data_IF_426442797818
#
_entry.id   IF_426442797818
#
_cell.length_a   1.000
_cell.length_b   1.000
_cell.length_c   1.000
_cell.angle_alpha   90.00
_cell.angle_beta   90.00
_cell.angle_gamma   90.00
#
_symmetry.space_group_name_H-M   'P 1'
#
loop_
_entity.id
_entity.type
_entity.pdbx_description
1 polymer ?
#
# COMPACT_ATOMS: atom_id res chain seq x y z
N UNK A 1 -0.45 -8.51 -22.54
CA UNK A 1 -0.14 -8.07 -21.32
C UNK A 1 -1.42 -8.24 -20.00
N UNK A 2 -1.80 -8.83 -19.46
CA UNK A 2 -3.27 -8.84 -18.35
C UNK A 2 -2.53 -7.47 -17.28
N UNK A 3 -3.46 -6.77 -17.08
CA UNK A 3 -3.79 -5.81 -16.33
C UNK A 3 -4.63 -6.62 -14.77
N UNK A 4 -3.75 -6.55 -13.65
CA UNK A 4 -4.63 -6.72 -12.56
C UNK A 4 -5.43 -5.77 -12.28
N UNK A 5 -7.35 -6.34 -12.28
CA UNK A 5 -7.81 -5.08 -12.30
C UNK A 5 -7.70 -4.15 -10.22
N UNK A 6 -6.71 -5.69 -9.25
CA UNK A 6 -6.91 -4.51 -8.35
C UNK A 6 -5.67 -3.98 -8.22
N UNK A 7 -4.85 -3.34 -9.11
CA UNK A 7 -3.39 -3.03 -9.01
C UNK A 7 -3.15 -1.84 -9.65
N UNK A 8 -3.06 -0.92 -9.35
CA UNK A 8 -2.50 0.63 -9.49
C UNK A 8 -1.09 0.44 -10.44
N UNK A 9 -1.04 1.59 -11.52
CA UNK A 9 -0.10 1.18 -12.90
C UNK A 9 0.02 2.27 -13.09
N UNK A 10 -0.72 3.06 -13.35
CA UNK A 10 -0.82 4.51 -14.36
C UNK A 10 -0.26 5.37 -13.08
N UNK A 11 1.05 6.13 -13.92
CA UNK A 11 1.53 7.08 -12.93
C UNK A 11 0.76 8.63 -12.53
N UNK A 12 -0.50 8.83 -13.22
CA UNK A 12 -1.38 9.82 -13.04
C UNK A 12 -2.05 8.99 -12.10
N UNK A 13 -2.25 7.60 -11.38
CA UNK A 13 -3.23 7.41 -10.24
C UNK A 13 -2.44 7.54 -9.40
N UNK A 14 -1.26 7.39 -9.38
CA UNK A 14 0.09 7.75 -8.10
C UNK A 14 0.03 8.85 -7.65
N UNK A 15 0.18 10.03 -8.71
CA UNK A 15 0.25 11.61 -8.34
C UNK A 15 -0.83 12.11 -7.69
N UNK A 16 -2.15 11.64 -8.46
CA UNK A 16 -3.84 11.71 -8.02
C UNK A 16 -3.66 11.63 -6.24
N UNK A 17 -3.30 10.40 -6.36
CA UNK A 17 -3.52 9.79 -4.93
C UNK A 17 -2.92 10.73 -3.68
N UNK A 18 -1.68 11.04 -4.52
CA UNK A 18 -0.74 11.95 -3.38
C UNK A 18 -0.92 13.29 -3.45
N UNK A 19 -1.44 13.38 -3.96
CA UNK A 19 -2.48 15.39 -4.27
C UNK A 19 -3.66 15.21 -2.97
N UNK A 20 -4.83 14.51 -3.31
CA UNK A 20 -5.89 14.25 -3.09
C UNK A 20 -6.23 13.40 -1.78
N UNK A 21 -5.55 12.56 -1.93
CA UNK A 21 -5.37 11.04 -1.21
C UNK A 21 -5.41 11.68 0.26
N UNK A 22 -6.01 11.12 1.20
CA UNK A 22 -5.74 10.95 2.81
C UNK A 22 -4.77 9.93 3.21
N UNK A 23 -3.75 10.86 4.23
CA UNK A 23 -2.12 10.36 4.21
C UNK A 23 -2.16 10.19 5.63
N UNK A 24 -1.98 8.52 5.92
CA UNK A 24 -1.78 8.28 7.10
C UNK A 24 -0.48 7.86 7.00
N UNK A 25 0.41 7.14 8.53
CA UNK A 25 1.81 6.59 7.95
C UNK A 25 2.30 6.44 9.90
N UNK A 26 2.89 5.83 9.72
CA UNK A 26 3.50 5.30 10.67
C UNK A 26 5.31 5.07 10.65
N UNK A 27 6.00 4.02 11.48
CA UNK A 27 7.68 4.14 11.46
C UNK A 27 8.05 3.89 10.11
N UNK A 28 6.94 2.76 9.35
CA UNK A 28 7.54 1.64 8.55
C UNK A 28 6.55 2.80 7.15
N UNK A 29 6.05 2.76 7.21
CA UNK A 29 5.10 3.02 6.00
C UNK A 29 4.25 3.93 5.99
N UNK A 30 4.27 4.89 4.99
CA UNK A 30 3.61 5.30 4.48
C UNK A 30 2.18 5.42 3.39
N UNK A 31 0.87 5.40 3.59
CA UNK A 31 -0.43 5.44 3.01
C UNK A 31 -0.90 6.30 2.47
N UNK A 32 -1.47 6.92 1.18
CA UNK A 32 -2.67 7.63 0.65
C UNK A 32 -3.68 6.28 0.16
N UNK A 33 -4.88 7.51 0.53
CA UNK A 33 -5.76 6.55 0.16
C UNK A 33 -7.03 7.60 0.11
N UNK A 34 -8.10 7.15 -1.04
CA UNK A 34 -8.82 7.36 -2.15
C UNK A 34 -10.07 6.54 -2.51
N UNK A 35 -11.21 7.25 -2.63
CA UNK A 35 -12.27 6.91 -3.25
C UNK A 35 -12.45 6.61 -4.75
N UNK A 36 -12.56 5.44 -5.33
CA UNK A 36 -12.00 5.14 -6.40
C UNK A 36 -13.46 5.14 -7.39
N UNK A 37 -14.26 5.48 -7.30
CA UNK A 37 -15.54 5.28 -8.28
C UNK A 37 -16.05 4.08 -8.34
N UNK A 38 -14.96 2.93 -8.30
CA UNK A 38 -14.96 1.66 -9.41
C UNK A 38 -14.97 0.69 -7.92
N UNK A 39 -15.57 -0.32 -7.92
CA UNK A 39 -16.16 -1.84 -7.43
C UNK A 39 -15.09 -2.25 -6.68
N UNK A 40 -13.90 -2.18 -7.14
CA UNK A 40 -12.43 -2.89 -6.73
C UNK A 40 -11.55 -1.54 -5.66
N UNK A 41 -11.37 -2.26 -4.95
CA UNK A 41 -9.97 -1.88 -4.48
C UNK A 41 -8.61 -1.63 -4.66
N UNK A 42 -7.76 -1.40 -5.27
CA UNK A 42 -6.64 -1.28 -6.36
C UNK A 42 -5.45 -1.38 -5.32
N UNK A 43 -4.59 -1.35 -4.98
CA UNK A 43 -3.11 -1.14 -4.76
C UNK A 43 -1.93 -0.89 -5.39
N UNK A 44 -1.64 0.05 -5.36
CA UNK A 44 -0.04 0.50 -5.96
C UNK A 44 1.12 0.33 -4.78
N UNK A 45 1.79 0.06 -4.89
CA UNK A 45 3.46 0.20 -4.34
C UNK A 45 4.20 0.95 -4.54
N UNK A 46 5.31 2.21 -4.00
CA UNK A 46 6.04 2.42 -4.30
C UNK A 46 6.94 2.23 -3.02
N UNK A 47 8.72 2.83 -3.19
CA UNK A 47 9.52 3.20 -2.38
C UNK A 47 10.13 4.61 -2.29
N UNK A 48 10.64 5.03 -1.15
CA UNK A 48 11.38 5.95 -0.46
C UNK A 48 12.58 5.59 -1.61
N UNK A 49 12.96 6.92 -2.19
CA UNK A 49 14.72 6.62 -2.84
C UNK A 49 15.70 6.00 -1.97
N UNK A 50 15.34 6.32 -0.14
CA UNK A 50 16.42 5.75 0.91
C UNK A 50 16.36 4.59 1.10
N UNK A 51 15.46 3.58 0.51
CA UNK A 51 15.10 2.26 0.79
C UNK A 51 16.46 1.17 0.15
N UNK A 52 16.89 1.96 -0.77
CA UNK A 52 18.03 0.93 -1.50
C UNK A 52 17.87 0.31 -2.44
N UNK A 53 18.81 -0.81 -3.02
CA UNK A 53 18.65 -1.47 -4.44
C UNK A 53 17.66 -2.25 -4.88
N UNK A 54 17.53 -2.90 -5.61
CA UNK A 54 16.68 -3.66 -6.17
C UNK A 54 16.25 -5.01 -5.25
N UNK A 55 17.42 -5.58 -4.39
CA UNK A 55 16.79 -6.58 -3.76
C UNK A 55 16.06 -6.51 -2.32
N UNK A 56 16.27 -5.45 -1.96
CA UNK A 56 15.80 -4.55 -0.87
C UNK A 56 14.57 -4.53 -1.33
N UNK A 57 14.22 -3.50 -2.17
CA UNK A 57 12.81 -3.09 -2.99
C UNK A 57 11.60 -3.92 -3.41
N UNK A 58 12.35 -5.29 -3.46
CA UNK A 58 11.54 -6.43 -4.14
C UNK A 58 11.09 -6.98 -3.14
N UNK A 59 11.78 -6.82 -1.76
CA UNK A 59 11.51 -7.71 -0.18
C UNK A 59 10.19 -6.55 0.12
N UNK A 60 10.38 -5.71 0.54
CA UNK A 60 9.42 -4.48 0.64
C UNK A 60 8.25 -4.83 -0.18
N UNK A 61 8.50 -4.61 -1.34
CA UNK A 61 6.85 -5.15 -1.86
C UNK A 61 6.56 -6.50 -1.95
N UNK A 62 7.32 -7.24 -1.68
CA UNK A 62 6.39 -8.21 -1.52
C UNK A 62 5.51 -8.67 -0.24
N UNK A 63 6.68 -7.88 0.99
CA UNK A 63 6.34 -7.51 2.22
C UNK A 63 4.49 -7.19 2.49
N UNK A 64 4.53 -6.07 1.27
CA UNK A 64 3.41 -5.50 1.26
C UNK A 64 2.31 -6.19 0.74
N UNK A 65 2.62 -6.75 -0.23
CA UNK A 65 1.32 -7.62 -1.16
C UNK A 65 1.13 -8.72 -0.22
N UNK A 66 2.04 -9.38 0.60
CA UNK A 66 1.48 -10.02 1.53
C UNK A 66 0.52 -9.95 2.61
N UNK A 67 1.37 -8.72 2.95
CA UNK A 67 0.07 -8.34 3.69
C UNK A 67 -1.06 -7.83 3.24
N UNK A 68 -1.54 -7.06 2.16
CA UNK A 68 -2.56 -6.70 1.05
C UNK A 68 -3.02 -7.62 1.05
N UNK A 69 -2.78 -9.01 0.33
CA UNK A 69 -3.54 -10.35 0.07
C UNK A 69 -4.13 -10.55 1.73
N UNK A 70 -3.54 -10.96 2.50
CA UNK A 70 -4.25 -11.51 3.64
C UNK A 70 -5.49 -10.56 4.02
N UNK A 71 -5.25 -9.09 4.30
CA UNK A 71 -6.06 -8.20 4.69
C UNK A 71 -7.60 -8.21 3.42
N UNK A 72 -7.20 -8.86 2.62
CA UNK A 72 -8.09 -7.91 0.84
C UNK A 72 -9.20 -8.40 0.86
N UNK A 73 -10.03 -9.50 1.93
CA UNK A 73 -11.04 -9.77 2.18
C UNK A 73 -11.91 -8.35 3.26
N UNK A 74 -11.07 -7.93 3.98
CA UNK A 74 -11.83 -7.09 5.19
C UNK A 74 -11.64 -5.82 4.49
N UNK A 75 -11.13 -5.56 2.87
CA UNK A 75 -11.09 -4.03 3.13
C UNK A 75 -12.14 -3.86 2.43
N UNK A 76 -12.53 -2.35 2.71
CA UNK A 76 -13.50 -1.57 2.39
C UNK A 76 -12.95 -1.25 0.48
N UNK A 77 -14.26 -1.96 -0.32
CA UNK A 77 -14.30 -1.81 -2.03
C UNK A 77 -14.41 -0.42 -2.59
N UNK A 78 -13.63 -0.44 -3.48
CA UNK A 78 -14.04 1.28 -4.34
C UNK A 78 -12.77 2.13 -3.79
N UNK A 79 -11.59 2.09 -3.07
CA UNK A 79 -10.61 2.47 -3.46
C UNK A 79 -9.19 2.20 -3.94
N UNK A 80 -8.56 3.76 -3.74
CA UNK A 80 -7.53 3.69 -4.45
C UNK A 80 -6.66 2.93 -3.11
N UNK A 81 -5.31 2.60 -2.78
CA UNK A 81 -4.47 2.68 -1.93
C UNK A 81 -3.04 2.35 -2.25
N UNK A 82 -2.41 3.50 -1.63
CA UNK A 82 -0.85 3.67 -2.00
C UNK A 82 0.04 3.43 -0.57
N UNK A 83 0.98 2.51 -1.21
CA UNK A 83 1.75 2.05 -0.04
C UNK A 83 3.19 2.42 -0.36
N UNK A 84 3.61 3.13 0.32
CA UNK A 84 5.16 3.57 0.22
C UNK A 84 5.75 2.93 1.22
N UNK A 85 6.55 2.18 0.71
CA UNK A 85 8.12 1.62 1.58
C UNK A 85 8.80 2.43 2.28
N UNK A 86 9.22 2.48 3.45
CA UNK A 86 10.26 3.54 4.19
C UNK A 86 11.75 2.71 4.53
N UNK A 87 12.62 3.24 4.19
CA UNK A 87 13.57 2.42 5.03
C UNK A 87 13.84 1.39 6.10
N UNK A 88 13.27 1.62 6.57
CA UNK A 88 13.31 1.10 8.54
C UNK A 88 12.28 -0.28 8.17
N UNK A 89 11.53 -0.57 6.93
CA UNK A 89 10.64 -1.68 6.33
C UNK A 89 11.46 -2.49 6.26
N UNK A 90 12.66 -2.56 5.30
CA UNK A 90 13.51 -3.39 4.96
C UNK A 90 13.76 -4.82 5.86
N UNK A 91 13.75 -4.51 7.23
CA UNK A 91 14.01 -4.94 8.31
C UNK A 91 12.60 -5.72 8.92
N UNK A 92 11.70 -5.55 8.34
CA UNK A 92 10.60 -6.10 8.92
C UNK A 92 10.48 -7.66 8.85
N UNK A 93 9.60 -8.52 9.53
CA UNK A 93 9.32 -10.03 9.28
C UNK A 93 7.74 -9.54 8.57
N UNK A 94 6.87 -11.00 8.21
CA UNK A 94 5.80 -10.78 7.33
C UNK A 94 4.98 -10.74 8.14
N UNK A 95 4.83 -10.80 9.32
CA UNK A 95 3.40 -10.92 10.47
C UNK A 95 3.80 -9.23 11.23
N UNK A 96 5.13 -8.45 11.06
CA UNK A 96 5.28 -7.59 11.46
C UNK A 96 4.97 -6.06 10.80
N UNK A 97 5.23 -6.36 9.51
CA UNK A 97 4.71 -5.67 8.12
C UNK A 97 3.06 -5.67 8.13
N UNK A 98 2.88 -6.58 8.17
CA UNK A 98 0.86 -7.31 8.20
C UNK A 98 0.57 -6.55 9.27
N UNK A 99 1.03 -6.44 10.59
CA UNK A 99 0.39 -5.81 11.99
C UNK A 99 0.36 -4.06 11.94
N UNK A 100 1.53 -3.55 11.16
CA UNK A 100 1.74 -2.20 10.88
C UNK A 100 0.96 -1.62 10.04
N UNK A 101 0.59 -2.47 8.48
CA UNK A 101 -0.41 -2.06 7.73
C UNK A 101 -1.69 -1.90 8.62
N UNK A 102 -2.13 -3.01 8.97
CA UNK A 102 -3.48 -3.15 9.31
C UNK A 102 -3.75 -2.34 10.39
N UNK A 103 -2.70 -1.85 11.34
CA UNK A 103 -3.14 -0.42 11.65
C UNK A 103 -3.50 0.64 11.23
N UNK A 104 -2.66 0.75 10.09
CA UNK A 104 -2.71 2.11 9.37
C UNK A 104 -4.01 2.10 8.43
N UNK A 105 -4.73 0.76 7.86
CA UNK A 105 -6.01 0.45 7.44
C UNK A 105 -6.99 0.95 8.10
N UNK A 106 -6.72 0.38 9.50
CA UNK A 106 -7.99 0.70 10.72
C UNK A 106 -8.23 2.18 10.97
N UNK A 107 -7.00 2.72 11.00
CA UNK A 107 -6.87 4.32 11.07
C UNK A 107 -7.35 5.16 9.58
N UNK A 108 -7.55 4.50 8.57
CA UNK A 108 -7.97 4.91 7.48
C UNK A 108 -9.47 4.46 6.96
N UNK A 109 -9.99 3.98 7.98
CA UNK A 109 -11.33 3.15 7.94
C UNK A 109 -11.33 2.14 6.43
N UNK A 110 -10.39 1.86 6.46
CA UNK A 110 -9.96 0.61 5.10
C UNK A 110 -10.42 -0.60 5.76
N UNK A 111 -10.63 -1.24 6.78
CA UNK A 111 -10.88 -2.34 7.75
C UNK A 111 -11.47 -1.79 8.88
N UNK A 112 -12.33 -2.78 9.72
CA UNK A 112 -13.31 -2.27 10.42
C UNK A 112 -12.49 -2.38 11.97
#
# INVERSE_FOLDING_TARGET
MKVHPDKLTRKSEFQLGYRIGRKYWDRYFVIYVRANNSPTTRLGITMSKKVGGSIKRNRVRRLVRESFRHLKSQLRLGMDVIVVGRQVATGLKCQQAQASLCRLFRRARLVS
#
